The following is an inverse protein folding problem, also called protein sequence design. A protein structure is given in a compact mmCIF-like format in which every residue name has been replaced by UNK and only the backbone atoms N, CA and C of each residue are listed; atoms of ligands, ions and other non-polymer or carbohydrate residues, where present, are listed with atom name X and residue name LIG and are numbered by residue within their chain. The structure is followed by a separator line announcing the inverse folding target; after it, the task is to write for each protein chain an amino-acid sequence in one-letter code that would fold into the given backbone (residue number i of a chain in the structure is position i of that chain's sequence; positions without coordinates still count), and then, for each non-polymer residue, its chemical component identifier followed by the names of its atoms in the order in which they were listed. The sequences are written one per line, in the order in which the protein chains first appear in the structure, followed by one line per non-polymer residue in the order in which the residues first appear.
data_IF_853939354752
#
_entry.id   IF_853939354752
#
_cell.length_a   1.000
_cell.length_b   1.000
_cell.length_c   1.000
_cell.angle_alpha   90.00
_cell.angle_beta   90.00
_cell.angle_gamma   90.00
#
_symmetry.space_group_name_H-M   'P 1'
#
loop_
_entity.id
_entity.type
_entity.pdbx_description
1 polymer ?
#
# COMPACT_ATOMS: atom_id res chain seq x y z
N UNK A 1 16.11 6.49 -2.71
CA UNK A 1 15.23 7.61 -3.98
C UNK A 1 14.94 9.16 -3.41
N UNK A 2 15.54 9.79 -3.23
CA UNK A 2 15.57 11.29 -2.87
C UNK A 2 14.19 12.22 -3.62
N UNK A 3 14.35 12.12 -4.96
CA UNK A 3 13.75 12.89 -5.99
C UNK A 3 12.87 12.72 -6.00
N UNK A 4 11.93 11.26 -5.86
CA UNK A 4 10.56 10.58 -6.07
C UNK A 4 10.24 11.23 -4.60
N UNK A 5 10.67 10.75 -3.34
CA UNK A 5 9.84 11.48 -2.39
C UNK A 5 10.35 12.41 -2.09
N UNK A 6 10.78 13.19 -2.29
CA UNK A 6 10.58 14.62 -2.31
C UNK A 6 9.36 15.13 -3.12
N UNK A 7 9.14 14.53 -4.07
CA UNK A 7 8.29 15.24 -5.25
C UNK A 7 6.85 14.35 -4.32
N UNK A 8 6.40 13.47 -3.91
CA UNK A 8 5.60 12.88 -3.29
C UNK A 8 4.87 13.84 -2.20
N UNK A 9 6.44 14.24 -1.37
CA UNK A 9 6.18 15.19 0.09
C UNK A 9 5.58 16.45 -0.54
N UNK A 10 6.15 16.72 -1.37
CA UNK A 10 5.28 18.10 -2.33
C UNK A 10 4.26 18.13 -2.86
N UNK A 11 3.51 16.87 -3.42
CA UNK A 11 2.28 16.64 -4.05
C UNK A 11 1.31 16.72 -2.59
N UNK A 12 1.84 15.63 -1.30
CA UNK A 12 1.00 16.23 -0.72
C UNK A 12 1.06 17.43 0.23
N UNK A 13 1.95 18.09 0.20
CA UNK A 13 1.98 19.27 1.31
C UNK A 13 0.75 20.12 0.27
N UNK A 14 0.69 19.89 -1.21
CA UNK A 14 0.12 21.12 -1.98
C UNK A 14 -1.53 20.86 -1.91
N UNK A 15 -1.82 19.73 -1.82
CA UNK A 15 -3.25 19.04 -1.65
C UNK A 15 -3.80 19.81 -0.18
N UNK A 16 -4.84 20.64 -0.28
CA UNK A 16 -5.59 21.06 0.88
C UNK A 16 -6.71 20.13 1.66
N UNK A 17 -6.16 18.74 1.54
CA UNK A 17 -7.25 17.76 1.88
C UNK A 17 -6.17 17.17 3.61
N UNK A 18 -6.83 17.10 4.46
CA UNK A 18 -6.70 16.53 5.83
C UNK A 18 -6.09 15.19 5.45
N UNK A 19 -4.84 14.89 6.24
CA UNK A 19 -3.94 13.54 6.27
C UNK A 19 -5.16 12.39 6.15
N UNK A 20 -5.49 12.20 6.98
CA UNK A 20 -6.54 11.16 7.51
C UNK A 20 -7.58 10.73 6.56
N UNK A 21 -7.68 11.65 5.29
CA UNK A 21 -8.93 11.61 3.56
C UNK A 21 -7.86 11.50 2.86
N UNK A 22 -6.61 11.56 3.31
CA UNK A 22 -5.95 11.25 1.64
C UNK A 22 -5.27 9.59 1.85
N UNK A 23 -5.57 8.95 0.50
CA UNK A 23 -4.78 8.28 0.40
C UNK A 23 -3.80 8.28 -0.75
N UNK A 24 -2.14 7.52 -0.38
CA UNK A 24 -1.05 8.19 -1.69
C UNK A 24 -1.13 6.37 -2.13
N UNK A 25 -0.73 6.62 -3.69
CA UNK A 25 -0.01 5.35 -4.05
C UNK A 25 0.27 5.08 -5.13
N UNK A 26 1.15 3.87 -5.91
CA UNK A 26 1.24 4.68 -7.33
C UNK A 26 1.96 3.02 -8.00
N UNK A 27 2.01 3.21 -9.34
CA UNK A 27 2.59 1.37 -10.36
C UNK A 27 4.09 1.68 -9.66
N UNK A 28 4.36 0.38 -9.62
CA UNK A 28 5.64 -0.51 -9.19
C UNK A 28 6.63 0.75 -8.55
N UNK A 29 7.29 1.56 -8.68
CA UNK A 29 8.10 2.29 -8.28
C UNK A 29 7.82 3.39 -7.41
N UNK A 30 6.13 4.09 -8.33
CA UNK A 30 6.25 4.79 -7.57
C UNK A 30 5.23 4.40 -6.24
N UNK A 31 4.60 3.21 -6.22
CA UNK A 31 4.26 2.51 -4.48
C UNK A 31 5.17 2.06 -4.15
N UNK A 32 6.19 1.81 -4.27
CA UNK A 32 7.23 1.31 -3.45
C UNK A 32 7.81 2.58 -3.21
N UNK A 33 8.20 3.79 -3.53
CA UNK A 33 8.57 5.04 -2.77
C UNK A 33 6.84 5.51 -1.72
N UNK A 34 6.19 5.16 -2.38
CA UNK A 34 4.82 6.22 -1.75
C UNK A 34 4.89 4.62 -0.21
N UNK A 35 4.80 3.62 -0.20
CA UNK A 35 5.07 3.07 1.03
C UNK A 35 6.38 3.31 1.89
N UNK A 36 7.57 3.55 1.46
CA UNK A 36 8.60 4.02 2.37
C UNK A 36 8.50 5.49 3.05
N UNK A 37 7.24 6.25 2.68
CA UNK A 37 7.02 7.26 3.08
C UNK A 37 5.40 7.37 3.69
N UNK A 38 4.75 6.34 3.93
CA UNK A 38 3.03 6.75 3.89
C UNK A 38 3.27 7.02 5.85
N UNK A 39 3.64 6.03 6.34
CA UNK A 39 3.77 6.34 7.74
C UNK A 39 4.17 7.16 8.20
N UNK A 40 5.21 8.13 7.80
CA UNK A 40 5.81 9.51 7.70
C UNK A 40 4.72 10.21 7.71
N UNK A 41 3.87 10.47 7.08
CA UNK A 41 2.81 11.55 5.95
C UNK A 41 1.59 11.37 6.91
N UNK A 42 1.52 10.63 8.04
CA UNK A 42 0.39 9.89 8.43
C UNK A 42 -1.25 10.42 7.60
N UNK A 43 -0.82 9.57 6.43
CA UNK A 43 -2.12 9.74 5.59
C UNK A 43 -3.03 8.28 6.11
N UNK A 44 -4.41 8.20 5.09
CA UNK A 44 -5.55 7.23 6.03
C UNK A 44 -4.98 5.82 5.02
N UNK A 45 -3.94 5.55 4.12
CA UNK A 45 -4.14 4.31 3.41
C UNK A 45 -2.65 4.36 2.53
N UNK A 46 -2.42 3.63 1.90
CA UNK A 46 -1.78 3.62 0.75
C UNK A 46 -2.02 2.18 -0.16
N UNK A 47 -1.94 2.51 -1.34
CA UNK A 47 -2.26 1.58 -2.73
C UNK A 47 -0.95 1.43 -3.38
N UNK A 48 -0.60 0.42 -4.02
CA UNK A 48 0.31 -0.16 -4.85
C UNK A 48 -0.05 -0.71 -6.04
N UNK A 49 0.17 -0.61 -6.99
CA UNK A 49 -0.28 -1.57 -8.22
C UNK A 49 1.11 -2.06 -8.86
N UNK A 50 1.28 -3.44 -8.79
CA UNK A 50 2.59 -4.12 -9.52
C UNK A 50 3.45 -3.58 -8.45
N UNK A 51 3.51 -3.74 -6.85
CA UNK A 51 5.18 -3.75 -5.84
C UNK A 51 6.55 -4.61 -6.77
N UNK A 52 7.07 -3.75 -6.27
CA UNK A 52 8.53 -4.62 -6.85
C UNK A 52 8.85 -4.85 -5.44
N UNK A 53 8.53 -6.66 -4.96
CA UNK A 53 9.24 -7.17 -4.11
C UNK A 53 10.68 -7.20 -4.22
N UNK A 54 10.94 -7.16 -4.79
CA UNK A 54 12.85 -7.67 -5.18
C UNK A 54 13.10 -7.22 -7.08
N UNK A 55 14.14 -6.84 -7.47
CA UNK A 55 14.52 -7.19 -8.88
C UNK A 55 14.73 -7.56 -9.37
N UNK A 56 14.19 -7.50 -10.48
CA UNK A 56 13.57 -8.82 -11.48
C UNK A 56 15.02 -9.56 -11.50
N UNK A 57 15.02 -10.93 -11.48
CA UNK A 57 16.28 -11.64 -11.55
C UNK A 57 16.57 -12.18 -10.21
N UNK A 58 16.81 -11.20 -9.24
CA UNK A 58 17.17 -11.23 -7.68
C UNK A 58 16.42 -11.19 -6.64
N UNK A 59 15.87 -12.45 -7.00
CA UNK A 59 14.33 -12.62 -5.47
C UNK A 59 15.52 -12.76 -4.10
N UNK A 60 16.83 -12.76 -3.91
CA UNK A 60 16.99 -12.47 -2.45
C UNK A 60 17.32 -11.14 -2.16
N UNK A 61 16.97 -10.24 -3.05
CA UNK A 61 17.40 -8.37 -2.77
C UNK A 61 15.97 -7.88 -2.21
N UNK A 62 15.56 -8.27 -1.18
CA UNK A 62 14.14 -8.33 -0.64
C UNK A 62 14.07 -6.78 -0.80
N UNK A 63 12.71 -6.03 -0.54
CA UNK A 63 12.40 -4.80 -0.66
C UNK A 63 11.18 -4.58 0.45
N UNK A 64 11.03 -5.32 1.76
CA UNK A 64 9.94 -5.65 2.26
C UNK A 64 10.53 -5.19 3.64
N UNK A 65 11.80 -4.45 3.95
CA UNK A 65 11.78 -4.72 5.41
C UNK A 65 11.31 -3.33 6.12
N UNK A 66 10.62 -2.10 5.59
CA UNK A 66 9.82 -1.66 5.84
C UNK A 66 8.24 -1.45 6.08
N UNK A 67 7.72 -2.85 5.19
CA UNK A 67 6.68 -3.21 4.95
C UNK A 67 6.36 -3.81 6.04
N UNK A 68 7.21 -4.79 6.48
CA UNK A 68 6.96 -5.68 8.07
C UNK A 68 6.31 -4.53 8.77
N UNK A 69 7.12 -3.71 8.64
CA UNK A 69 6.78 -2.74 10.12
C UNK A 69 5.65 -1.40 9.65
N UNK A 70 4.52 -1.60 8.40
CA UNK A 70 3.98 -1.05 7.86
C UNK A 70 2.19 -0.49 8.57
N UNK A 71 1.96 0.52 9.34
CA UNK A 71 1.32 0.74 10.49
C UNK A 71 -0.23 1.28 9.83
N UNK A 72 0.04 1.74 8.96
CA UNK A 72 -1.56 2.10 8.62
C UNK A 72 -1.91 0.89 7.32
N UNK A 73 -3.28 1.33 7.14
CA UNK A 73 -4.11 0.21 6.14
C UNK A 73 -3.15 0.37 4.71
N UNK A 74 -2.77 -0.68 3.72
CA UNK A 74 -2.58 -0.61 2.55
C UNK A 74 -3.01 -1.70 1.78
N UNK A 75 -3.13 -1.16 0.63
CA UNK A 75 -3.53 -2.51 -0.28
C UNK A 75 -2.50 -2.55 -1.41
N UNK A 76 -2.09 -3.55 -1.95
CA UNK A 76 -1.05 -4.01 -2.80
C UNK A 76 -1.85 -5.10 -3.91
N UNK A 77 -2.15 -3.98 -4.95
CA UNK A 77 -2.73 -5.03 -6.38
C UNK A 77 -2.03 -5.57 -7.04
N UNK A 78 -1.24 -6.88 -7.01
CA UNK A 78 0.05 -7.61 -7.78
C UNK A 78 -0.80 -8.64 -8.94
N UNK A 79 0.23 -8.28 -9.94
CA UNK A 79 -0.02 -9.88 -10.40
C UNK A 79 0.42 -11.22 -10.01
N UNK A 80 -0.57 -12.07 -10.37
CA UNK A 80 0.45 -13.53 -9.91
C UNK A 80 1.50 -14.20 -10.53
N UNK A 81 1.82 -13.74 -11.43
CA UNK A 81 3.13 -13.44 -12.25
C UNK A 81 3.92 -12.60 -12.54
N UNK A 82 3.72 -11.75 -11.57
CA UNK A 82 4.50 -10.23 -11.74
C UNK A 82 5.97 -11.07 -11.60
N UNK A 83 7.21 -10.61 -12.39
CA UNK A 83 8.52 -11.11 -12.23
C UNK A 83 9.60 -10.51 -10.88
N UNK A 84 8.60 -9.46 -10.30
CA UNK A 84 9.65 -8.95 -9.48
C UNK A 84 8.39 -9.31 -8.13
N UNK A 85 7.42 -10.35 -7.86
CA UNK A 85 7.01 -10.68 -6.62
C UNK A 85 5.98 -11.40 -6.88
N UNK A 86 5.85 -12.31 -7.61
CA UNK A 86 4.40 -13.02 -7.88
C UNK A 86 3.90 -13.49 -6.46
N UNK A 87 2.87 -14.40 -6.81
CA UNK A 87 2.00 -14.63 -5.63
C UNK A 87 2.59 -16.05 -4.80
N UNK A 88 3.86 -16.55 -5.52
CA UNK A 88 4.61 -17.48 -4.53
C UNK A 88 5.28 -16.91 -4.24
N UNK A 89 5.91 -15.97 -4.56
CA UNK A 89 6.91 -15.22 -3.85
C UNK A 89 6.34 -14.82 -2.62
N UNK A 90 5.98 -13.76 -2.81
CA UNK A 90 4.81 -13.38 -1.25
C UNK A 90 4.22 -13.80 -0.78
N UNK A 91 4.01 -15.11 -0.96
CA UNK A 91 3.34 -15.70 0.66
C UNK A 91 4.69 -16.28 1.16
N UNK A 92 5.67 -16.35 0.88
CA UNK A 92 6.89 -16.79 1.74
C UNK A 92 7.33 -14.90 2.85
N UNK A 93 6.52 -13.84 2.17
CA UNK A 93 7.14 -13.22 3.28
C UNK A 93 6.29 -12.86 4.80
N UNK A 94 7.31 -11.80 5.37
CA UNK A 94 6.58 -11.99 6.38
C UNK A 94 5.94 -10.11 6.33
N UNK A 95 5.17 -10.19 6.54
CA UNK A 95 4.66 -8.62 6.00
C UNK A 95 3.72 -8.09 7.14
N UNK A 96 3.61 -6.58 7.31
CA UNK A 96 2.31 -6.31 8.17
C UNK A 96 1.15 -7.34 8.07
N UNK A 97 0.75 -7.23 8.77
CA UNK A 97 -1.19 -7.43 9.01
C UNK A 97 -1.97 -6.52 8.36
N UNK A 98 -1.71 -5.33 8.51
CA UNK A 98 -2.10 -3.94 7.82
C UNK A 98 -2.10 -4.17 5.89
N UNK A 99 -1.21 -4.55 5.81
CA UNK A 99 -1.32 -5.34 4.13
C UNK A 99 -2.37 -5.64 3.76
N UNK A 100 -3.73 -5.62 2.83
CA UNK A 100 -4.11 -6.50 2.07
C UNK A 100 -3.54 -6.66 0.52
N UNK A 101 -4.32 -7.70 0.22
CA UNK A 101 -3.61 -8.32 -1.33
C UNK A 101 -4.84 -8.47 -2.24
N UNK A 102 -4.47 -7.60 -3.33
CA UNK A 102 -5.31 -7.74 -4.59
C UNK A 102 -4.90 -8.86 -5.76
N UNK A 103 -4.76 -10.14 -6.12
CA UNK A 103 -4.32 -10.89 -6.83
C UNK A 103 -4.86 -10.91 -8.46
N UNK A 104 -4.25 -10.53 -9.56
CA UNK A 104 -4.67 -10.59 -10.70
C UNK A 104 -4.13 -11.47 -12.13
N UNK A 105 -4.69 -12.54 -12.69
CA UNK A 105 -4.20 -12.99 -12.94
C UNK A 105 -4.01 -12.74 -14.77
N UNK A 106 -4.48 -11.38 -15.09
CA UNK A 106 -4.02 -11.09 -16.70
C UNK A 106 -4.62 -9.84 -16.51
N UNK A 107 -4.22 -8.95 -17.63
CA UNK A 107 -4.50 -7.47 -17.80
C UNK A 107 -6.03 -7.00 -17.44
N UNK A 108 -6.43 -6.00 -16.48
CA UNK A 108 -7.19 -5.43 -15.62
C UNK A 108 -7.38 -3.91 -15.63
N UNK A 109 -8.27 -2.76 -15.79
CA UNK A 109 -8.72 -1.81 -15.59
C UNK A 109 -8.59 -2.20 -14.13
N UNK A 110 -8.50 -0.95 -13.16
CA UNK A 110 -8.34 -0.85 -11.51
C UNK A 110 -9.19 0.42 -11.95
N UNK A 111 -10.27 -0.15 -10.76
CA UNK A 111 -11.86 0.60 -10.56
C UNK A 111 -12.08 1.18 -9.32
N UNK A 112 -11.46 2.51 -8.85
CA UNK A 112 -11.83 2.90 -7.89
C UNK A 112 -13.36 3.32 -7.54
N UNK A 113 -13.84 3.44 -6.70
CA UNK A 113 -14.90 3.81 -5.69
C UNK A 113 -14.93 4.48 -4.56
N UNK A 114 -14.64 6.00 -4.70
CA UNK A 114 -13.95 6.41 -3.19
C UNK A 114 -15.39 6.60 -2.29
N UNK A 115 -15.74 6.29 -1.16
CA UNK A 115 -16.53 6.13 -0.29
C UNK A 115 -16.31 7.04 1.24
N UNK A 116 -17.21 7.90 1.77
CA UNK A 116 -16.69 8.11 3.29
C UNK A 116 -16.70 6.91 4.16
N UNK A 117 -16.67 5.45 3.87
CA UNK A 117 -16.17 4.24 4.70
C UNK A 117 -15.02 3.68 4.02
N UNK A 118 -14.17 4.11 3.07
CA UNK A 118 -12.85 4.06 2.63
C UNK A 118 -12.96 4.31 1.13
N UNK A 119 -11.77 3.67 0.72
CA UNK A 119 -11.27 3.29 -1.24
C UNK A 119 -12.13 1.94 -1.34
N UNK A 120 -12.76 1.96 -2.45
CA UNK A 120 -13.26 0.88 -2.93
C UNK A 120 -12.82 0.33 -4.18
N UNK A 121 -12.27 -0.59 -4.01
CA UNK A 121 -11.97 -1.40 -5.78
C UNK A 121 -12.97 -2.25 -5.54
N UNK A 122 -13.81 -1.42 -6.78
CA UNK A 122 -14.85 -2.68 -7.77
C UNK A 122 -14.77 -4.43 -6.92
N UNK A 123 -15.00 -5.17 -5.80
CA UNK A 123 -14.58 -5.90 -5.22
C UNK A 123 -14.11 -6.03 -3.64
N UNK A 124 -13.45 -5.22 -3.72
CA UNK A 124 -12.92 -5.08 -2.04
C UNK A 124 -12.87 -4.05 -1.38
N UNK A 125 -13.80 -3.28 0.12
CA UNK A 125 -13.65 -2.81 0.86
C UNK A 125 -12.17 -2.34 1.36
N UNK A 126 -11.51 -1.30 1.86
CA UNK A 126 -10.41 -1.05 2.68
C UNK A 126 -11.58 -0.72 4.18
N UNK A 127 -11.86 -1.58 5.15
CA UNK A 127 -12.67 -1.28 6.17
C UNK A 127 -11.51 -0.53 7.33
N UNK A 128 -12.08 0.63 7.64
CA UNK A 128 -11.08 1.31 8.92
C UNK A 128 -11.55 0.38 10.11
N UNK A 129 -10.22 -0.51 10.53
CA UNK A 129 -10.84 -0.74 12.22
C UNK A 129 -11.54 -0.01 12.91
N UNK A 130 -12.51 -0.22 13.52
CA UNK A 130 -13.05 0.87 14.48
C UNK A 130 -11.95 0.73 15.82
N UNK A 131 -11.39 2.27 15.98
CA UNK A 131 -11.12 2.23 17.45
C UNK A 131 -11.77 1.54 18.29
N UNK A 132 -11.02 0.27 18.72
CA UNK A 132 -11.72 -0.50 20.32
C UNK A 132 -11.20 0.98 20.97
N UNK A 133 -12.25 2.07 21.71
CA UNK A 133 -11.82 2.84 22.55
C UNK A 133 -11.79 2.12 24.16
N UNK A 134 -11.28 2.00 24.79
CA UNK A 134 -10.85 0.82 26.00
C UNK A 134 -12.00 0.93 26.96
N UNK A 135 -12.56 0.44 28.04
CA UNK A 135 -13.12 0.77 29.16
C UNK A 135 -12.15 -0.51 29.90
N UNK A 136 -11.24 -0.39 30.63
CA UNK A 136 -10.48 -0.95 31.80
C UNK A 136 -12.19 -0.66 32.77
N UNK A 137 -13.09 -1.35 33.58
CA UNK A 137 -13.23 -1.13 34.37
C UNK A 137 -13.43 -2.43 35.72
N UNK A 138 -12.71 -2.48 36.81
CA UNK A 138 -12.79 -3.80 37.75
C UNK A 138 -13.11 -5.31 37.28
#
# INVERSE_FOLDING_TARGET
MPMLQQAYREAVRALAIQREHLVIGGKSMGGRVASLIADDLKVAGLICLGYPFHPRGQPEKLRTAHLERLSLPALICQGTRDPMGSMEDVQGYHLSPMIGFEWLRTGITISFLASDRGIHVQGISILRRPRSFGSSET
#
